data_IF_052036262856
#
_entry.id   IF_052036262856
#
_cell.length_a   1.000
_cell.length_b   1.000
_cell.length_c   1.000
_cell.angle_alpha   90.00
_cell.angle_beta   90.00
_cell.angle_gamma   90.00
#
_symmetry.space_group_name_H-M   'P 1'
#
loop_
_entity.id
_entity.type
_entity.pdbx_description
1 polymer ?
#
# COMPACT_ATOMS: atom_id res chain seq x y z
N UNK A 1 2.16 6.72 -15.40
CA UNK A 1 1.00 7.28 -15.02
C UNK A 1 1.03 7.54 -13.45
N UNK A 2 1.07 8.12 -12.50
CA UNK A 2 0.88 8.38 -11.22
C UNK A 2 -0.23 8.66 -10.84
N UNK A 3 -1.36 7.72 -9.99
CA UNK A 3 -2.11 7.51 -9.94
C UNK A 3 -2.18 7.81 -7.74
N UNK A 4 -3.15 8.86 -7.12
CA UNK A 4 -3.38 8.45 -5.85
C UNK A 4 -4.24 8.40 -5.91
N UNK A 5 -4.77 7.53 -4.76
CA UNK A 5 -6.32 6.64 -4.54
C UNK A 5 -6.09 6.36 -3.03
N UNK A 6 -7.21 6.65 -2.69
CA UNK A 6 -7.26 5.98 -1.20
C UNK A 6 -7.59 4.80 -0.93
N UNK A 7 -8.78 4.36 -2.25
CA UNK A 7 -9.36 2.85 -2.52
C UNK A 7 -8.31 1.81 -3.03
N UNK A 8 -7.83 1.36 -1.96
CA UNK A 8 -6.87 -0.06 -2.16
C UNK A 8 -6.65 -1.11 -2.91
N UNK A 9 -8.47 -1.02 -3.24
CA UNK A 9 -8.65 -2.16 -4.31
C UNK A 9 -8.93 -1.98 -5.73
N UNK A 10 -8.65 -0.68 -5.64
CA UNK A 10 -8.12 0.38 -7.15
C UNK A 10 -6.62 0.00 -7.49
N UNK A 11 -6.05 0.51 -6.41
CA UNK A 11 -4.18 0.54 -6.62
C UNK A 11 -4.05 -0.69 -6.77
N UNK A 12 -4.73 -1.77 -6.47
CA UNK A 12 -4.40 -3.35 -6.83
C UNK A 12 -4.35 -3.46 -7.99
N UNK A 13 -5.72 -2.95 -8.60
CA UNK A 13 -6.33 -3.47 -10.26
C UNK A 13 -5.02 -2.59 -11.32
N UNK A 14 -4.67 -1.46 -10.75
CA UNK A 14 -4.31 -0.28 -11.78
C UNK A 14 -3.06 -0.25 -11.74
N UNK A 15 -1.90 -0.82 -10.28
CA UNK A 15 -0.54 0.04 -10.40
C UNK A 15 0.24 -1.16 -10.99
N UNK A 16 1.46 -1.03 -11.01
CA UNK A 16 2.28 -2.19 -11.25
C UNK A 16 3.19 -2.02 -9.88
N UNK A 17 3.38 -1.30 -9.21
CA UNK A 17 3.88 -0.63 -7.98
C UNK A 17 2.99 0.87 -7.09
N UNK A 18 3.45 0.01 -5.94
CA UNK A 18 2.62 1.18 -5.17
C UNK A 18 3.64 1.35 -4.39
N UNK A 19 3.38 2.73 -3.85
CA UNK A 19 3.75 3.47 -2.92
C UNK A 19 2.36 3.40 -1.56
N UNK A 20 3.24 3.43 -0.46
CA UNK A 20 1.93 3.58 0.78
C UNK A 20 2.65 4.68 1.47
N UNK A 21 1.96 5.61 1.77
CA UNK A 21 2.54 7.19 2.87
C UNK A 21 1.35 6.97 4.01
N UNK A 22 2.42 7.42 5.10
CA UNK A 22 1.21 7.35 6.31
C UNK A 22 2.14 8.69 6.72
N UNK A 23 1.34 9.84 7.51
CA UNK A 23 1.86 11.28 7.80
C UNK A 23 2.54 12.23 7.14
N UNK A 24 2.67 12.02 5.74
CA UNK A 24 3.33 13.02 4.79
C UNK A 24 4.59 12.27 4.85
N UNK A 25 5.06 10.80 5.82
CA UNK A 25 6.21 9.89 5.25
C UNK A 25 5.92 8.84 4.22
N UNK A 26 6.71 8.48 3.23
CA UNK A 26 7.04 7.01 2.21
C UNK A 26 7.37 6.38 3.36
N UNK A 27 6.61 5.29 3.85
CA UNK A 27 6.79 4.50 5.13
C UNK A 27 7.24 3.06 4.17
N UNK A 28 6.62 2.66 2.71
CA UNK A 28 7.04 1.49 1.87
C UNK A 28 6.62 1.62 0.54
N UNK A 29 7.55 1.25 -0.40
CA UNK A 29 6.99 1.12 -1.99
C UNK A 29 7.95 0.07 -2.57
N UNK A 30 6.95 -0.95 -2.79
CA UNK A 30 6.81 -2.14 -3.56
C UNK A 30 6.11 -2.56 -4.90
N UNK A 31 6.38 -3.59 -5.26
CA UNK A 31 5.73 -4.12 -6.14
C UNK A 31 3.54 -4.56 -5.84
N UNK A 32 3.16 -4.26 -6.40
CA UNK A 32 1.99 -4.00 -5.71
C UNK A 32 1.25 -4.94 -5.63
N UNK A 33 1.51 -6.45 -5.94
CA UNK A 33 1.06 -7.65 -5.47
C UNK A 33 1.56 -8.20 -4.09
N UNK A 34 3.33 -7.91 -4.09
CA UNK A 34 3.65 -7.95 -2.42
C UNK A 34 2.94 -6.83 -1.18
N UNK A 35 2.53 -5.87 -1.36
CA UNK A 35 2.13 -4.80 -1.12
C UNK A 35 0.63 -5.84 -0.44
N UNK A 36 0.18 -6.87 -0.79
CA UNK A 36 -1.56 -7.24 -0.84
C UNK A 36 -1.27 -8.33 -0.24
N UNK A 37 -0.36 -9.15 -0.99
CA UNK A 37 -0.22 -10.63 -0.31
C UNK A 37 0.50 -11.04 0.97
N UNK A 38 0.69 -9.63 1.71
CA UNK A 38 1.19 -9.95 3.22
C UNK A 38 2.78 -9.81 3.35
N UNK A 39 3.62 -9.47 1.92
CA UNK A 39 4.95 -9.65 1.98
C UNK A 39 5.63 -8.22 2.46
N UNK A 40 4.74 -7.31 2.83
CA UNK A 40 5.56 -6.16 3.16
C UNK A 40 6.19 -6.12 4.15
N UNK A 41 7.47 -5.18 4.03
CA UNK A 41 8.24 -5.15 5.33
C UNK A 41 8.21 -4.35 6.47
N UNK A 42 7.16 -3.28 6.03
CA UNK A 42 6.96 -2.35 7.50
C UNK A 42 5.62 -2.97 7.92
N UNK A 43 5.29 -2.72 9.33
CA UNK A 43 4.37 -2.82 10.24
C UNK A 43 3.21 -2.42 10.38
N UNK A 44 3.15 -1.16 9.60
CA UNK A 44 2.48 -0.25 9.59
C UNK A 44 1.50 -0.78 8.12
N UNK A 45 2.52 -0.77 7.18
CA UNK A 45 1.95 -1.14 6.15
C UNK A 45 0.88 -2.05 5.81
N UNK A 46 1.54 -3.50 6.73
CA UNK A 46 1.15 -4.84 6.75
C UNK A 46 -0.62 -4.32 7.80
N UNK A 47 -0.58 -3.37 8.87
CA UNK A 47 -2.04 -3.11 9.66
C UNK A 47 -2.63 -2.36 8.96
N UNK A 48 -2.33 -1.60 7.66
CA UNK A 48 -3.08 -0.69 7.06
C UNK A 48 -3.74 -1.52 5.97
N UNK A 49 -2.89 -2.36 5.51
CA UNK A 49 -3.54 -3.04 3.74
C UNK A 49 -4.73 -4.20 4.90
N UNK A 50 -4.21 -4.83 6.01
CA UNK A 50 -5.06 -5.75 7.04
C UNK A 50 -6.48 -5.29 7.53
N UNK A 51 -6.58 -4.03 7.42
CA UNK A 51 -7.56 -2.91 8.00
C UNK A 51 -7.16 -3.07 9.76
N UNK A 52 -6.22 -3.23 9.96
CA UNK A 52 -5.94 -3.12 11.59
C UNK A 52 -5.89 -1.87 12.24
N UNK A 53 -6.01 -0.71 11.46
CA UNK A 53 -6.70 1.00 11.47
C UNK A 53 -7.86 0.64 12.24
N UNK A 54 -8.99 0.96 12.52
CA UNK A 54 -9.67 1.24 13.67
C UNK A 54 -9.04 2.25 14.69
#
# INVERSE_FOLDING_TARGET
>A
IVLVTNLVQQARRLADRTAFFLMGECVEVAPTEDLFTGEVKDQRTRDYVEGRFG
#
